data_IF_296313172825
#
_entry.id   IF_296313172825
#
_cell.length_a   1.000
_cell.length_b   1.000
_cell.length_c   1.000
_cell.angle_alpha   90.00
_cell.angle_beta   90.00
_cell.angle_gamma   90.00
#
_symmetry.space_group_name_H-M   'P 1'
#
loop_
_entity.id
_entity.type
_entity.pdbx_description
1 polymer ?
#
# COMPACT_ATOMS: atom_id res chain seq x y z
N UNK A 1 -1.27 -20.54 -17.40
CA UNK A 1 -1.09 -21.77 -16.90
C UNK A 1 -0.26 -22.04 -15.42
N UNK A 2 -1.08 -22.25 -14.61
CA UNK A 2 -0.65 -22.69 -13.71
C UNK A 2 -1.27 -24.15 -12.82
N UNK A 3 0.24 -24.92 -12.44
CA UNK A 3 -0.04 -26.33 -12.69
C UNK A 3 -0.27 -26.61 -11.38
N UNK A 4 -1.55 -27.48 -11.28
CA UNK A 4 -2.05 -27.73 -9.63
C UNK A 4 -1.65 -29.05 -9.48
N UNK A 5 -0.29 -28.89 -9.28
CA UNK A 5 0.71 -29.76 -8.66
C UNK A 5 0.03 -30.81 -7.32
N UNK A 6 -0.87 -31.69 -7.65
CA UNK A 6 -1.14 -32.60 -6.34
C UNK A 6 -0.12 -32.98 -6.17
N UNK A 7 0.83 -32.78 -5.14
CA UNK A 7 1.48 -33.13 -4.24
C UNK A 7 1.71 -33.20 -2.75
N UNK A 8 0.78 -34.56 -1.97
CA UNK A 8 0.85 -34.45 -1.33
C UNK A 8 1.86 -34.26 0.30
N UNK A 9 3.32 -33.38 -0.11
CA UNK A 9 3.46 -33.02 1.02
C UNK A 9 3.96 -31.75 1.29
N UNK A 10 3.18 -31.59 1.95
CA UNK A 10 2.76 -29.88 3.06
C UNK A 10 4.27 -29.58 2.87
N UNK A 11 4.64 -28.61 2.26
CA UNK A 11 6.16 -27.90 2.40
C UNK A 11 6.33 -27.21 3.47
N UNK A 12 7.05 -27.50 4.27
CA UNK A 12 6.53 -27.17 5.91
C UNK A 12 7.05 -25.60 5.86
N UNK A 13 7.62 -25.13 4.83
CA UNK A 13 7.80 -23.28 4.29
C UNK A 13 6.58 -22.69 4.23
N UNK A 14 5.50 -23.41 3.88
CA UNK A 14 3.99 -23.22 3.34
C UNK A 14 2.69 -23.09 4.18
N UNK A 15 3.37 -23.83 5.54
CA UNK A 15 2.20 -24.01 6.80
C UNK A 15 1.72 -22.91 7.50
N UNK A 16 2.02 -21.96 7.39
CA UNK A 16 1.55 -21.01 7.98
C UNK A 16 0.59 -19.97 6.86
N UNK A 17 0.49 -20.16 6.13
CA UNK A 17 -0.16 -19.73 4.73
C UNK A 17 -1.56 -20.66 4.54
N UNK A 18 -1.75 -22.22 4.94
CA UNK A 18 -2.60 -22.68 5.15
C UNK A 18 -3.77 -22.86 5.81
N UNK A 19 -4.94 -22.68 5.60
CA UNK A 19 -5.75 -22.75 6.39
C UNK A 19 -5.94 -23.76 7.34
N UNK A 20 -5.85 -23.75 8.69
CA UNK A 20 -6.05 -24.26 9.77
C UNK A 20 -6.95 -25.42 9.96
N UNK A 21 -8.21 -25.20 9.28
CA UNK A 21 -9.58 -26.04 8.67
C UNK A 21 -9.09 -27.46 7.94
N UNK A 22 -8.21 -27.25 6.63
CA UNK A 22 -7.71 -28.11 6.28
C UNK A 22 -7.29 -29.02 7.12
N UNK A 23 -6.12 -28.73 7.95
CA UNK A 23 -5.74 -29.80 9.03
C UNK A 23 -6.30 -30.42 10.57
N UNK A 24 -7.77 -29.67 10.72
CA UNK A 24 -8.75 -30.01 11.43
C UNK A 24 -9.13 -31.52 11.09
N UNK A 25 -10.22 -30.85 9.91
CA UNK A 25 -10.91 -31.59 9.55
C UNK A 25 -10.96 -32.17 8.47
N UNK A 26 -11.22 -33.64 7.82
CA UNK A 26 -11.06 -34.61 6.47
C UNK A 26 -12.33 -34.20 5.41
N UNK A 27 -13.52 -33.26 5.97
CA UNK A 27 -14.45 -33.01 5.15
C UNK A 27 -14.52 -31.23 4.79
N UNK A 28 -13.84 -30.66 5.26
CA UNK A 28 -13.43 -29.34 4.93
C UNK A 28 -12.37 -29.50 3.57
N UNK A 29 -12.60 -28.75 2.28
CA UNK A 29 -12.28 -28.97 1.32
C UNK A 29 -11.67 -27.65 1.29
N UNK A 30 -10.46 -27.28 0.60
CA UNK A 30 -9.98 -26.06 -0.11
C UNK A 30 -10.67 -25.50 -0.85
N UNK A 31 -11.20 -23.96 -0.37
CA UNK A 31 -12.31 -23.08 -1.11
C UNK A 31 -11.63 -21.78 -1.09
N UNK A 32 -13.04 -20.89 -1.69
CA UNK A 32 -12.11 -19.23 -1.39
C UNK A 32 -12.11 -18.43 -0.49
N UNK A 33 -12.56 -18.91 0.92
CA UNK A 33 -12.21 -18.64 2.18
C UNK A 33 -10.92 -19.11 2.35
N UNK A 34 -9.88 -20.23 1.97
CA UNK A 34 -9.01 -20.89 2.28
C UNK A 34 -7.92 -19.66 1.68
N UNK A 35 -8.45 -19.18 0.34
CA UNK A 35 -7.38 -18.48 -0.45
C UNK A 35 -7.87 -17.17 0.32
N UNK A 36 -8.48 -16.77 0.99
CA UNK A 36 -8.63 -15.42 1.99
C UNK A 36 -7.74 -15.10 3.27
N UNK A 37 -7.87 -17.00 3.78
CA UNK A 37 -6.70 -17.04 4.73
C UNK A 37 -5.40 -16.92 4.10
N UNK A 38 -4.82 -17.31 3.20
CA UNK A 38 -3.66 -16.96 2.50
C UNK A 38 -3.14 -15.61 2.36
N UNK A 39 -4.33 -14.86 1.70
CA UNK A 39 -4.07 -13.65 1.94
C UNK A 39 -4.00 -12.71 3.02
N UNK A 40 -4.45 -12.89 3.73
CA UNK A 40 -4.54 -12.41 4.48
C UNK A 40 -2.54 -12.90 5.58
N UNK A 41 -1.71 -13.96 5.49
CA UNK A 41 -0.92 -14.25 5.92
C UNK A 41 0.12 -13.03 5.19
N UNK A 42 -0.30 -13.31 3.72
CA UNK A 42 0.58 -12.69 2.64
C UNK A 42 0.59 -11.06 2.77
N UNK A 43 -0.47 -10.69 3.57
CA UNK A 43 -0.61 -8.92 3.61
C UNK A 43 -0.08 -8.96 5.10
N UNK A 44 0.48 -9.43 5.83
CA UNK A 44 1.25 -9.64 7.15
C UNK A 44 2.59 -9.55 6.93
N UNK A 45 2.80 -9.98 5.92
CA UNK A 45 4.40 -10.76 5.27
C UNK A 45 4.68 -9.09 4.77
N UNK A 46 3.84 -8.78 3.84
CA UNK A 46 3.78 -7.51 2.96
C UNK A 46 4.31 -6.62 4.18
N UNK A 47 3.20 -6.11 5.02
CA UNK A 47 3.76 -5.31 6.48
C UNK A 47 5.00 -5.80 7.65
N UNK A 48 5.29 -6.70 7.11
CA UNK A 48 6.95 -6.90 8.25
C UNK A 48 7.71 -7.05 6.99
N UNK A 49 8.04 -7.58 6.06
CA UNK A 49 8.85 -7.56 5.16
C UNK A 49 9.69 -8.99 5.56
N UNK A 50 9.11 -9.70 5.84
CA UNK A 50 9.73 -10.97 6.40
C UNK A 50 8.93 -11.88 6.47
N UNK A 51 9.31 -13.27 5.89
CA UNK A 51 8.29 -14.45 5.73
C UNK A 51 7.85 -14.83 6.97
N UNK A 52 6.51 -15.17 7.12
CA UNK A 52 6.05 -15.98 8.53
C UNK A 52 6.94 -17.25 8.97
N UNK A 53 7.10 -17.13 10.41
CA UNK A 53 7.88 -17.88 11.19
C UNK A 53 7.53 -19.70 10.11
N UNK A 54 8.18 -20.32 9.97
CA UNK A 54 8.59 -21.80 9.35
C UNK A 54 8.74 -22.90 10.49
N UNK A 55 10.40 -21.93 11.33
CA UNK A 55 10.59 -22.66 12.07
C UNK A 55 10.30 -23.34 13.16
N UNK A 56 9.84 -24.34 13.59
CA UNK A 56 9.33 -25.34 15.31
C UNK A 56 7.76 -25.09 14.83
N UNK A 57 7.41 -24.20 13.48
CA UNK A 57 5.90 -24.31 13.57
C UNK A 57 5.28 -25.40 13.27
N UNK A 58 4.52 -26.47 13.89
CA UNK A 58 3.52 -27.50 13.46
C UNK A 58 2.38 -26.78 13.08
N UNK A 59 1.25 -28.01 12.60
CA UNK A 59 0.05 -27.84 12.42
C UNK A 59 -1.18 -27.91 13.89
N UNK A 60 -0.44 -28.23 14.59
CA UNK A 60 -1.15 -27.69 15.75
C UNK A 60 -0.87 -26.83 16.24
N UNK A 61 -0.30 -25.92 16.19
CA UNK A 61 -0.13 -24.26 16.43
C UNK A 61 -1.40 -23.56 15.79
N UNK A 62 -0.67 -24.01 14.44
CA UNK A 62 -1.78 -22.97 13.68
C UNK A 62 -2.90 -23.04 14.02
N UNK A 63 -3.76 -24.81 14.16
CA UNK A 63 -4.93 -25.21 14.35
C UNK A 63 -4.95 -24.16 15.80
N UNK A 64 -4.27 -24.34 17.11
CA UNK A 64 -4.05 -23.58 17.96
C UNK A 64 -4.40 -21.90 18.11
N UNK A 65 -4.34 -21.60 16.81
CA UNK A 65 -4.45 -20.21 17.23
C UNK A 65 -3.37 -19.20 16.87
N UNK A 66 -1.96 -19.91 16.78
CA UNK A 66 -1.00 -19.35 16.68
C UNK A 66 -0.93 -18.12 15.20
N UNK A 67 -0.95 -16.94 15.88
CA UNK A 67 -0.42 -15.65 14.55
C UNK A 67 0.67 -14.80 14.37
N UNK A 68 1.32 -14.26 13.54
CA UNK A 68 2.28 -13.68 13.94
C UNK A 68 2.20 -12.59 14.36
N UNK A 69 2.96 -11.85 15.20
CA UNK A 69 3.00 -10.40 15.97
C UNK A 69 3.09 -9.12 15.24
N UNK A 70 1.68 -8.63 15.42
CA UNK A 70 1.28 -7.25 14.58
C UNK A 70 3.26 -6.52 14.39
N UNK A 71 2.87 -5.64 13.53
CA UNK A 71 3.96 -4.88 13.33
C UNK A 71 3.89 -3.81 13.58
N UNK A 72 4.95 -3.21 14.64
CA UNK A 72 4.70 -1.07 14.75
C UNK A 72 4.98 -0.47 13.64
N UNK A 73 3.89 0.06 12.99
CA UNK A 73 4.29 1.47 11.92
C UNK A 73 2.93 0.73 11.28
N UNK A 74 2.69 -0.52 11.22
CA UNK A 74 1.22 -0.65 10.26
C UNK A 74 -0.09 0.30 10.25
N UNK A 75 -0.32 0.66 9.14
CA UNK A 75 -1.82 1.24 9.71
C UNK A 75 -3.00 0.61 10.04
N UNK A 76 -3.64 0.73 11.18
CA UNK A 76 -4.63 -0.10 12.05
C UNK A 76 -5.57 -0.66 11.56
N UNK A 77 -6.07 0.24 10.30
CA UNK A 77 -7.27 -0.45 9.25
C UNK A 77 -6.42 -1.32 8.44
N UNK A 78 -5.34 -1.34 7.92
CA UNK A 78 -4.75 -2.50 6.99
C UNK A 78 -4.20 -3.46 8.53
N UNK A 79 -3.61 -3.32 9.46
CA UNK A 79 -3.64 -4.18 10.44
C UNK A 79 -5.10 -5.22 10.59
N UNK A 80 -6.22 -4.83 10.83
CA UNK A 80 -7.50 -4.82 11.57
C UNK A 80 -8.18 -6.19 9.95
N UNK A 81 -7.44 -5.59 8.99
CA UNK A 81 -8.10 -6.20 7.17
C UNK A 81 -7.62 -7.27 7.24
N UNK A 82 -6.11 -7.78 7.40
CA UNK A 82 -5.55 -8.98 7.47
C UNK A 82 -5.42 -10.06 8.21
N UNK A 83 -5.83 -9.02 9.81
CA UNK A 83 -6.36 -9.99 10.74
C UNK A 83 -7.69 -10.69 10.55
N UNK A 84 -8.41 -9.66 9.80
CA UNK A 84 -9.86 -10.27 9.24
C UNK A 84 -9.79 -11.58 8.49
N UNK A 85 -9.07 -11.79 7.45
CA UNK A 85 -8.61 -12.55 6.47
C UNK A 85 -7.81 -13.92 7.41
N UNK A 86 -7.17 -13.39 8.28
CA UNK A 86 -6.73 -15.09 8.79
C UNK A 86 -7.84 -15.39 9.71
N UNK A 87 -8.65 -15.13 9.69
CA UNK A 87 -9.49 -15.77 10.77
C UNK A 87 -9.99 -17.11 10.94
N UNK A 88 -9.64 -17.30 12.44
CA UNK A 88 -9.99 -19.21 12.39
C UNK A 88 -11.24 -19.60 11.97
N UNK A 89 -12.41 -19.22 11.83
CA UNK A 89 -13.65 -19.22 10.99
C UNK A 89 -13.46 -19.21 9.60
N UNK A 90 -13.79 -19.75 9.07
CA UNK A 90 -14.35 -19.60 7.60
C UNK A 90 -15.21 -18.27 6.93
N UNK A 91 -15.96 -18.99 7.75
CA UNK A 91 -17.39 -17.97 7.60
C UNK A 91 -17.39 -16.06 8.17
N UNK A 92 -16.17 -16.34 9.03
CA UNK A 92 -15.93 -14.54 9.33
C UNK A 92 -14.82 -13.78 8.29
N UNK A 93 -14.94 -14.59 7.74
CA UNK A 93 -13.36 -14.02 6.98
C UNK A 93 -14.36 -13.32 5.72
N UNK A 94 -13.84 -11.86 5.42
CA UNK A 94 -14.17 -11.35 3.99
C UNK A 94 -14.21 -11.85 3.05
N UNK A 95 -14.99 -11.61 2.23
CA UNK A 95 -15.20 -11.97 0.54
C UNK A 95 -14.10 -11.05 0.51
N UNK A 96 -13.03 -11.61 -1.35
CA UNK A 96 -12.27 -10.50 -1.91
C UNK A 96 -13.03 -9.22 -2.29
N UNK A 97 -14.01 -8.66 -2.47
CA UNK A 97 -14.88 -7.77 -2.99
C UNK A 97 -14.43 -6.95 -1.67
N UNK A 98 -15.01 -7.87 -0.71
CA UNK A 98 -14.86 -6.94 0.91
C UNK A 98 -13.27 -6.35 0.91
N UNK A 99 -11.89 -7.09 1.14
CA UNK A 99 -10.98 -7.05 0.82
C UNK A 99 -10.87 -5.59 -0.09
N UNK A 100 -10.78 -5.91 -1.47
CA UNK A 100 -10.58 -4.99 -2.49
C UNK A 100 -10.86 -3.46 -1.84
N UNK A 101 -12.03 -3.36 -1.64
CA UNK A 101 -13.10 -2.25 -1.30
C UNK A 101 -12.53 -1.71 0.10
N UNK A 102 -12.07 -2.69 1.31
CA UNK A 102 -10.88 -2.15 2.14
C UNK A 102 -9.84 -1.42 2.12
N UNK A 103 -9.11 -2.16 0.74
CA UNK A 103 -7.79 -1.62 0.38
C UNK A 103 -7.84 -0.13 -0.39
N UNK A 104 -8.89 -0.27 -1.15
CA UNK A 104 -9.39 1.28 -2.03
C UNK A 104 -9.23 1.87 -0.83
N UNK A 105 -10.28 2.05 0.44
CA UNK A 105 -10.60 3.00 1.28
C UNK A 105 -9.31 3.52 2.36
N UNK A 106 -8.64 2.69 2.46
CA UNK A 106 -6.72 2.44 2.96
C UNK A 106 -6.59 3.53 2.23
N UNK A 107 -5.66 3.45 0.95
CA UNK A 107 -5.37 3.59 -0.20
C UNK A 107 -5.86 5.27 -0.06
N UNK A 108 -7.02 5.73 -0.36
CA UNK A 108 -7.58 6.78 -0.27
C UNK A 108 -7.57 7.55 1.18
N UNK A 109 -7.63 7.26 1.97
CA UNK A 109 -6.87 7.90 3.27
C UNK A 109 -5.76 8.37 3.43
N UNK A 110 -5.01 7.80 2.98
CA UNK A 110 -3.33 8.26 2.93
C UNK A 110 -2.95 9.16 1.88
N UNK A 111 -4.04 9.05 1.12
CA UNK A 111 -3.47 10.47 -0.37
C UNK A 111 -4.55 11.59 0.95
N UNK A 112 -5.71 11.39 1.57
CA UNK A 112 -6.30 12.27 2.40
C UNK A 112 -5.42 12.63 3.23
N UNK A 113 -4.37 12.19 3.87
CA UNK A 113 -3.88 12.08 5.23
C UNK A 113 -2.47 13.22 4.49
N UNK A 114 -2.04 13.13 3.51
CA UNK A 114 -0.81 13.58 3.15
C UNK A 114 -1.41 15.16 2.71
N UNK A 115 -2.29 14.84 1.95
CA UNK A 115 -3.00 16.30 1.41
C UNK A 115 -2.98 17.06 3.12
N UNK A 116 -3.68 16.69 3.65
CA UNK A 116 -3.93 17.40 5.10
C UNK A 116 -2.69 17.75 5.79
N UNK A 117 -1.69 16.80 6.18
CA UNK A 117 -0.58 17.52 6.29
C UNK A 117 0.20 18.37 5.38
N UNK A 118 0.39 18.60 4.26
CA UNK A 118 0.83 19.31 3.84
C UNK A 118 -0.20 20.81 3.69
N UNK A 119 -1.34 20.83 3.99
CA UNK A 119 -2.17 22.41 4.17
C UNK A 119 -2.09 22.55 5.76
N UNK A 120 -2.18 21.59 6.90
CA UNK A 120 -1.74 21.93 7.96
C UNK A 120 -0.14 22.53 8.41
N UNK A 121 0.95 22.20 7.92
CA UNK A 121 1.84 22.89 7.80
C UNK A 121 2.42 24.10 6.80
N UNK A 122 1.14 24.07 6.07
CA UNK A 122 1.20 25.12 5.26
C UNK A 122 3.12 25.07 4.08
N UNK A 123 3.43 23.64 4.29
CA UNK A 123 5.15 23.53 3.25
C UNK A 123 4.98 24.21 2.35
N UNK A 124 3.90 23.99 1.17
CA UNK A 124 3.80 24.35 -0.12
C UNK A 124 2.55 24.74 -0.64
N UNK A 125 2.25 25.85 -1.39
CA UNK A 125 1.28 25.95 -2.20
C UNK A 125 0.21 25.08 -2.88
N UNK A 126 -1.17 24.63 -2.75
CA UNK A 126 -1.98 23.39 -3.20
C UNK A 126 -2.11 24.42 -4.87
N UNK A 127 -1.91 23.92 -5.41
CA UNK A 127 -2.32 24.17 -6.98
C UNK A 127 -3.34 23.42 -7.71
N UNK A 128 -4.42 24.17 -8.16
CA UNK A 128 -5.58 22.98 -8.64
C UNK A 128 -5.26 22.53 -10.12
N UNK A 129 -5.64 21.12 -10.74
CA UNK A 129 -5.10 21.13 -11.75
C UNK A 129 -5.80 21.63 -12.59
N UNK A 130 -7.02 22.44 -12.55
CA UNK A 130 -7.79 23.61 -13.46
C UNK A 130 -7.15 24.41 -13.60
N UNK A 131 -5.75 24.90 -12.71
CA UNK A 131 -5.12 26.50 -12.90
C UNK A 131 -3.75 25.75 -13.95
N UNK A 132 -4.01 24.25 -14.71
CA UNK A 132 -3.03 24.13 -15.18
C UNK A 132 -3.81 24.35 -16.58
N UNK A 133 -3.07 24.05 -17.68
CA UNK A 133 -3.45 24.00 -19.37
C UNK A 133 -1.74 23.63 -20.48
N UNK A 134 -2.21 23.18 -21.64
CA UNK A 134 -1.59 22.74 -22.55
C UNK A 134 -0.59 21.70 -22.09
N UNK A 135 -1.13 20.46 -21.35
CA UNK A 135 -0.12 19.41 -20.66
C UNK A 135 0.16 18.85 -21.59
N UNK A 136 1.65 18.40 -21.79
CA UNK A 136 1.82 17.93 -22.95
C UNK A 136 3.40 17.07 -22.05
N UNK A 137 2.69 15.35 -22.00
CA UNK A 137 3.99 14.45 -21.60
C UNK A 137 5.42 14.53 -21.98
N UNK A 138 6.52 14.42 -21.38
CA UNK A 138 7.49 14.19 -21.59
C UNK A 138 7.98 12.66 -21.22
N UNK A 139 8.58 11.91 -22.06
CA UNK A 139 8.41 10.90 -21.16
C UNK A 139 10.08 10.75 -20.89
N UNK A 140 10.14 10.27 -19.77
CA UNK A 140 11.55 9.71 -19.02
C UNK A 140 11.98 8.85 -17.86
N UNK A 141 12.50 7.88 -17.84
CA UNK A 141 13.00 7.13 -17.27
C UNK A 141 12.59 6.99 -16.08
N UNK A 142 12.68 8.28 -15.41
CA UNK A 142 12.58 8.25 -13.73
C UNK A 142 11.05 8.63 -13.38
N UNK A 143 9.89 8.34 -14.13
CA UNK A 143 9.03 8.73 -14.02
C UNK A 143 8.02 9.45 -15.08
N UNK A 144 6.32 9.60 -14.94
CA UNK A 144 5.52 10.34 -15.71
C UNK A 144 5.94 12.05 -15.24
N UNK A 145 6.84 12.66 -16.54
CA UNK A 145 7.27 14.09 -16.62
C UNK A 145 6.03 14.55 -17.41
N UNK A 146 5.74 16.23 -16.92
CA UNK A 146 4.23 16.52 -18.35
C UNK A 146 4.76 17.92 -18.19
N UNK A 147 5.04 18.71 -19.21
CA UNK A 147 5.14 20.55 -19.24
C UNK A 147 3.96 21.00 -19.39
N UNK A 148 3.15 21.87 -18.16
CA UNK A 148 2.09 22.53 -18.71
C UNK A 148 2.52 24.03 -18.38
N UNK A 149 1.54 24.63 -18.89
CA UNK A 149 0.90 26.04 -18.48
C UNK A 149 0.53 26.71 -17.21
N UNK A 150 0.99 27.34 -16.29
CA UNK A 150 0.39 27.75 -14.85
C UNK A 150 -0.78 29.17 -15.76
N UNK A 151 -1.97 28.71 -15.28
CA UNK A 151 -3.03 29.68 -15.84
C UNK A 151 -2.59 31.38 -14.88
N UNK A 152 -2.50 30.87 -13.76
CA UNK A 152 -1.81 31.91 -13.18
C UNK A 152 -1.36 32.95 -13.47
N UNK A 153 0.19 32.28 -13.87
CA UNK A 153 1.67 33.22 -14.30
C UNK A 153 2.11 33.21 -15.31
N UNK A 154 1.04 32.58 -16.78
CA UNK A 154 0.97 31.97 -17.80
C UNK A 154 2.36 31.89 -18.25
N UNK A 155 3.53 31.12 -17.26
CA UNK A 155 4.42 30.39 -17.03
C UNK A 155 4.61 29.23 -17.54
N UNK A 156 5.61 28.42 -18.16
CA UNK A 156 5.52 26.76 -18.05
C UNK A 156 6.03 26.53 -16.75
N UNK A 157 5.46 25.55 -16.41
CA UNK A 157 5.47 24.49 -15.46
C UNK A 157 6.47 22.81 -15.95
N UNK A 158 6.95 22.51 -14.84
CA UNK A 158 6.90 21.32 -14.88
C UNK A 158 6.45 20.17 -13.57
N UNK A 159 5.11 19.22 -14.06
CA UNK A 159 4.94 18.65 -13.23
C UNK A 159 5.42 17.29 -13.33
N UNK A 160 5.78 16.36 -12.36
CA UNK A 160 6.29 15.19 -12.06
C UNK A 160 5.18 14.47 -11.47
N UNK A 161 4.85 13.23 -12.24
CA UNK A 161 3.97 12.65 -11.47
C UNK A 161 4.91 11.73 -10.51
N UNK A 162 4.64 11.83 -9.19
CA UNK A 162 4.74 10.72 -8.37
C UNK A 162 4.36 9.54 -8.69
N UNK A 163 4.66 8.58 -9.04
CA UNK A 163 4.20 7.09 -9.05
C UNK A 163 3.95 6.80 -7.49
N UNK A 164 2.49 6.49 -6.65
CA UNK A 164 2.41 5.15 -5.78
C UNK A 164 3.34 3.96 -6.03
N UNK A 165 4.63 4.16 -5.24
CA UNK A 165 5.33 3.49 -5.01
C UNK A 165 4.93 2.88 -3.87
N UNK A 166 4.78 1.60 -4.04
CA UNK A 166 4.15 0.21 -3.08
C UNK A 166 5.29 0.32 -2.03
N UNK A 167 4.04 0.60 -1.02
CA UNK A 167 4.96 0.13 0.21
C UNK A 167 3.97 0.40 1.19
N UNK A 168 3.20 -0.38 1.84
CA UNK A 168 2.82 -0.23 3.27
C UNK A 168 3.61 0.09 4.34
N UNK A 169 3.41 1.51 4.64
CA UNK A 169 4.39 1.89 5.57
C UNK A 169 4.31 3.24 5.69
N UNK A 170 4.20 4.26 6.64
CA UNK A 170 3.99 5.61 6.73
C UNK A 170 5.44 6.59 6.44
N UNK A 171 6.45 5.29 5.96
CA UNK A 171 7.96 6.37 5.65
C UNK A 171 7.47 7.57 4.58
N UNK A 172 7.04 6.44 3.44
CA UNK A 172 7.10 7.34 2.14
C UNK A 172 6.32 9.00 2.46
N UNK A 173 5.43 9.21 3.17
CA UNK A 173 5.19 9.94 3.78
C UNK A 173 5.47 11.12 4.39
N UNK A 174 6.41 10.71 5.35
CA UNK A 174 7.31 11.51 6.35
C UNK A 174 8.33 11.96 5.25
N UNK A 175 8.89 10.44 4.63
CA UNK A 175 10.01 11.70 3.43
C UNK A 175 9.92 11.83 2.46
N UNK A 176 8.71 12.05 2.02
CA UNK A 176 8.33 13.68 1.47
C UNK A 176 8.10 14.72 1.63
N UNK A 177 6.94 14.69 2.86
CA UNK A 177 7.09 15.95 3.74
C UNK A 177 8.23 16.52 4.51
N UNK A 178 9.35 15.57 4.57
CA UNK A 178 10.74 16.38 4.90
C UNK A 178 11.47 16.97 4.08
N UNK A 179 11.27 16.65 2.60
CA UNK A 179 11.78 16.29 0.88
C UNK A 179 11.34 18.11 1.20
N UNK A 180 9.77 18.26 1.22
CA UNK A 180 9.34 19.57 0.74
C UNK A 180 10.08 20.55 1.92
N UNK A 181 9.74 20.30 3.54
CA UNK A 181 10.61 20.92 4.22
C UNK A 181 11.80 21.64 3.91
N UNK A 182 12.55 20.61 3.71
CA UNK A 182 13.76 20.89 2.87
C UNK A 182 14.14 22.40 1.88
N UNK A 183 13.26 21.56 0.42
CA UNK A 183 13.06 23.03 -0.49
C UNK A 183 12.84 24.13 0.06
N UNK A 184 11.41 23.78 1.09
CA UNK A 184 11.06 25.30 1.65
C UNK A 184 12.22 26.35 2.10
N UNK A 185 12.95 25.59 2.88
CA UNK A 185 14.29 26.47 3.50
C UNK A 185 14.79 26.80 2.20
N UNK A 186 14.72 26.55 1.22
CA UNK A 186 16.16 26.52 -0.01
C UNK A 186 15.53 27.36 -1.19
N UNK A 187 14.45 28.04 -0.83
CA UNK A 187 13.31 28.66 -1.88
C UNK A 187 13.64 30.34 -2.45
N UNK A 188 15.19 30.24 -1.74
CA UNK A 188 15.56 31.46 -2.51
C UNK A 188 16.65 31.41 -3.04
N UNK A 189 17.40 30.33 -3.59
CA UNK A 189 18.31 29.91 -4.07
C UNK A 189 18.08 29.67 -5.49
N UNK A 190 18.88 30.68 -6.38
CA UNK A 190 18.55 30.97 -7.69
C UNK A 190 18.70 29.20 -8.12
N UNK A 191 19.79 28.50 -8.04
CA UNK A 191 20.93 27.57 -8.34
C UNK A 191 19.72 26.07 -8.23
N UNK A 192 18.88 26.71 -7.27
CA UNK A 192 18.00 25.33 -6.76
C UNK A 192 16.88 25.14 -7.37
N UNK A 193 15.81 24.23 -8.44
CA UNK A 193 14.41 23.92 -8.80
C UNK A 193 13.64 24.27 -7.85
N UNK A 194 12.85 25.11 -8.17
CA UNK A 194 12.20 25.51 -7.15
C UNK A 194 10.68 24.81 -6.84
N UNK A 195 10.50 24.59 -6.30
CA UNK A 195 8.89 23.65 -6.14
C UNK A 195 7.72 24.27 -6.12
N UNK A 196 6.96 24.47 -7.08
CA UNK A 196 5.90 25.86 -6.70
C UNK A 196 4.53 25.22 -5.82
N UNK A 197 4.66 24.34 -6.48
CA UNK A 197 3.13 23.79 -5.47
C UNK A 197 2.83 21.74 -5.74
N UNK A 198 2.05 21.39 -4.60
CA UNK A 198 1.35 20.21 -5.42
C UNK A 198 -0.06 20.46 -5.63
N UNK A 199 -0.29 19.54 -6.60
CA UNK A 199 -1.48 19.09 -7.55
C UNK A 199 -2.26 17.64 -6.97
N UNK A 200 -3.39 17.69 -7.04
CA UNK A 200 -4.29 16.17 -6.85
C UNK A 200 -5.03 16.01 -7.68
N UNK A 201 -5.15 14.65 -8.37
CA UNK A 201 -5.79 14.01 -9.20
C UNK A 201 -4.86 13.49 -10.62
N UNK A 202 -5.42 13.48 -11.61
CA UNK A 202 -4.66 12.73 -12.91
C UNK A 202 -4.66 14.28 -14.02
N UNK A 203 -3.27 14.54 -14.07
CA UNK A 203 -3.10 15.38 -15.57
C UNK A 203 -3.46 14.17 -16.96
N UNK A 204 -4.07 14.81 -17.07
CA UNK A 204 -5.12 14.05 -18.52
C UNK A 204 -4.38 14.05 -19.53
#
# INVERSE_FOLDING_TARGET
MLDIVKNTEVDYDMISYIDPKLFETHSYEFDKKSDIYSLGVLMWELSSGNPPKTENISKSYIIGGYREIPISGTPVEYLDLYKSCWNYEPNERPSISQVYDKLEEISKNSASQLINLIKKHKLIKIINIDELSDVKNIDSYSGIISRAIWKKTNNYVICKKLKDNESICNKPIEAFLHLLEMHRRLDFCQRIIRILGVSFGKLI
#
